data_IF_923356062259
#
_entry.id   IF_923356062259
#
_cell.length_a   1.000
_cell.length_b   1.000
_cell.length_c   1.000
_cell.angle_alpha   90.00
_cell.angle_beta   90.00
_cell.angle_gamma   90.00
#
_symmetry.space_group_name_H-M   'P 1'
#
loop_
_entity.id
_entity.type
_entity.pdbx_description
1 polymer ?
#
# COMPACT_ATOMS: atom_id res chain seq x y z
N UNK A 1 -8.93 2.55 -0.08
CA UNK A 1 -7.91 1.51 -0.66
C UNK A 1 -7.97 0.13 -0.21
N UNK A 2 -8.14 -0.75 -0.81
CA UNK A 2 -8.28 -2.01 -0.53
C UNK A 2 -7.09 -3.20 -0.25
N UNK A 3 -7.13 -3.27 0.76
CA UNK A 3 -6.10 -4.90 0.91
C UNK A 3 -6.25 -6.23 1.00
N UNK A 4 -5.74 -7.06 0.62
CA UNK A 4 -6.32 -8.74 0.76
C UNK A 4 -5.34 -9.10 1.78
N UNK A 5 -6.41 -10.57 1.92
CA UNK A 5 -5.77 -11.15 3.18
C UNK A 5 -4.69 -11.57 3.36
N UNK A 6 -3.86 -11.85 1.90
CA UNK A 6 -2.48 -12.41 1.35
C UNK A 6 -1.43 -11.49 1.01
N UNK A 7 -1.77 -10.12 1.51
CA UNK A 7 -0.62 -9.45 1.84
C UNK A 7 0.44 -9.90 2.81
N UNK A 8 2.01 -9.83 2.27
CA UNK A 8 2.47 -10.36 2.83
C UNK A 8 3.85 -9.19 4.01
N UNK A 9 3.03 -8.09 4.08
CA UNK A 9 4.11 -6.92 4.94
C UNK A 9 5.30 -6.71 4.05
N UNK A 10 5.16 -7.15 3.02
CA UNK A 10 6.56 -6.51 2.18
C UNK A 10 7.36 -5.55 2.44
N UNK A 11 6.16 -4.28 2.14
CA UNK A 11 6.79 -2.77 2.23
C UNK A 11 7.50 -2.13 0.97
N UNK A 12 6.85 -2.95 0.24
CA UNK A 12 6.88 -2.12 -1.09
C UNK A 12 6.33 -1.31 -1.69
N UNK A 13 4.79 -1.77 -1.33
CA UNK A 13 3.84 -0.33 -1.70
C UNK A 13 4.43 0.63 -0.38
N UNK A 14 5.08 1.01 0.48
CA UNK A 14 5.71 1.64 1.46
C UNK A 14 6.96 2.30 0.66
N UNK A 15 7.71 1.83 0.23
CA UNK A 15 8.93 2.79 -0.53
C UNK A 15 8.84 3.34 -2.24
N UNK A 16 7.64 2.67 -1.78
CA UNK A 16 7.02 3.69 -3.46
C UNK A 16 5.95 4.48 -3.55
N UNK A 17 5.85 4.84 -2.07
CA UNK A 17 4.91 5.80 -2.09
C UNK A 17 5.36 7.39 -2.22
N UNK A 18 5.03 8.13 -3.33
CA UNK A 18 5.67 8.92 -3.07
C UNK A 18 5.39 10.49 -2.18
N UNK A 19 4.35 10.19 -1.56
CA UNK A 19 3.73 10.97 -0.19
C UNK A 19 3.78 10.37 1.31
N UNK A 20 4.17 9.19 1.39
CA UNK A 20 4.63 8.39 2.42
C UNK A 20 3.37 8.42 3.01
N UNK A 21 2.27 8.15 2.50
CA UNK A 21 1.20 7.74 2.80
C UNK A 21 0.77 5.89 3.50
N UNK A 22 1.47 5.54 3.08
CA UNK A 22 1.34 3.72 3.71
C UNK A 22 3.02 3.76 4.73
N UNK A 23 2.16 3.21 6.13
CA UNK A 23 3.12 2.97 7.01
C UNK A 23 3.34 1.05 6.65
N UNK A 24 3.78 0.47 6.86
CA UNK A 24 3.71 -1.38 7.30
C UNK A 24 4.61 -1.56 8.35
N UNK A 25 4.14 -2.25 9.04
CA UNK A 25 4.50 -2.98 10.72
C UNK A 25 4.27 -4.34 10.26
N UNK A 26 4.32 -5.46 11.03
CA UNK A 26 5.12 -6.48 11.05
C UNK A 26 3.44 -7.48 10.58
N UNK A 27 2.72 -7.36 10.88
CA UNK A 27 1.43 -7.67 10.65
C UNK A 27 0.37 -6.59 10.02
N UNK A 28 0.74 -5.75 9.89
CA UNK A 28 -0.47 -4.59 10.25
C UNK A 28 -0.13 -3.41 8.70
N UNK A 29 -1.11 -2.97 7.73
CA UNK A 29 -0.80 -1.84 6.89
C UNK A 29 -1.77 -0.60 7.35
N UNK A 30 -0.91 0.51 7.66
CA UNK A 30 -1.63 2.14 7.77
C UNK A 30 -1.52 2.48 6.86
N UNK A 31 -2.72 3.24 6.11
CA UNK A 31 -2.72 4.40 4.88
C UNK A 31 -3.55 5.57 5.73
N UNK A 32 -2.69 6.41 5.40
CA UNK A 32 -3.16 7.98 5.69
C UNK A 32 -4.27 8.26 4.13
N UNK A 33 -5.40 8.47 4.31
CA UNK A 33 -6.32 8.68 3.39
C UNK A 33 -6.04 9.80 2.86
N UNK A 34 -5.55 10.90 3.66
CA UNK A 34 -5.53 12.26 3.55
C UNK A 34 -4.71 13.25 3.19
N UNK A 35 -3.47 12.40 3.28
CA UNK A 35 -2.56 12.27 2.64
C UNK A 35 -2.29 11.35 0.88
N UNK A 36 -3.30 10.42 0.86
CA UNK A 36 -2.95 9.36 -0.43
C UNK A 36 -3.69 9.86 -1.47
N UNK A 37 -2.90 10.41 -2.71
CA UNK A 37 -3.42 10.84 -3.79
C UNK A 37 -3.77 10.09 -4.71
N UNK A 38 -4.32 8.78 -4.80
CA UNK A 38 -4.63 8.06 -5.28
C UNK A 38 -4.01 7.48 -6.89
N UNK A 39 -2.32 7.79 -6.63
CA UNK A 39 -2.00 7.90 -8.19
C UNK A 39 -1.62 6.74 -8.55
N UNK A 40 -1.32 5.46 -7.53
CA UNK A 40 -1.95 3.79 -8.18
C UNK A 40 -0.33 2.79 -8.18
N UNK A 41 0.59 3.96 -7.65
CA UNK A 41 1.98 2.86 -7.61
C UNK A 41 2.13 1.85 -7.13
N UNK A 42 1.32 1.84 -5.85
CA UNK A 42 1.42 0.88 -4.60
C UNK A 42 0.61 -0.23 -5.26
N UNK A 43 -0.44 -0.33 -5.87
CA UNK A 43 -1.16 -1.29 -6.40
C UNK A 43 0.05 -1.62 -8.42
N UNK A 44 0.68 -0.81 -8.29
CA UNK A 44 1.35 -1.80 -9.47
C UNK A 44 3.04 -2.07 -9.13
N UNK A 45 3.11 -1.83 -7.84
CA UNK A 45 4.69 -2.10 -7.52
C UNK A 45 4.35 -3.55 -6.82
N UNK A 46 3.10 -4.12 -6.24
CA UNK A 46 2.69 -5.26 -5.14
C UNK A 46 3.05 -6.16 -6.13
N UNK A 47 3.66 -7.07 -5.73
CA UNK A 47 4.45 -8.51 -6.77
C UNK A 47 3.45 -9.47 -6.17
N UNK A 48 1.90 -9.65 -5.91
CA UNK A 48 1.33 -10.27 -5.13
C UNK A 48 -0.12 -9.87 -5.48
N UNK A 49 -0.23 -8.74 -6.20
CA UNK A 49 -1.49 -8.03 -6.22
C UNK A 49 -2.33 -8.00 -5.08
N UNK A 50 -1.97 -7.86 -3.53
CA UNK A 50 -2.62 -7.54 -2.52
C UNK A 50 -3.25 -6.45 -2.51
N UNK A 51 -3.13 -5.31 -3.79
CA UNK A 51 -3.59 -3.95 -3.32
C UNK A 51 -4.47 -3.70 -4.33
N UNK A 52 -5.72 -2.61 -3.95
CA UNK A 52 -6.85 -2.65 -4.86
C UNK A 52 -7.06 -0.73 -4.65
N UNK A 53 -7.20 -0.11 -5.47
CA UNK A 53 -7.78 1.42 -5.51
C UNK A 53 -9.44 1.27 -5.46
N UNK A 54 -10.09 1.83 -4.85
CA UNK A 54 -11.25 2.48 -4.68
C UNK A 54 -11.60 3.85 -5.36
#
# INVERSE_FOLDING_TARGET
>A
MIIKEFCMYCGACAGVCPVDAIEVEELKIVIDEEKCTKCGLCVKTCPIEALELQ
#
